data_IF_762580479643
#
_entry.id   IF_762580479643
#
_cell.length_a   1.000
_cell.length_b   1.000
_cell.length_c   1.000
_cell.angle_alpha   90.00
_cell.angle_beta   90.00
_cell.angle_gamma   90.00
#
_symmetry.space_group_name_H-M   'P 1'
#
loop_
_entity.id
_entity.type
_entity.pdbx_description
1 polymer ?
#
# COMPACT_ATOMS: atom_id res chain seq x y z
N UNK A 1 37.65 42.06 16.26
CA UNK A 1 36.77 42.15 17.15
C UNK A 1 35.83 42.11 16.87
N UNK A 2 34.43 40.88 17.27
CA UNK A 2 33.21 41.13 16.80
C UNK A 2 32.32 42.03 16.90
N UNK A 3 31.87 42.30 16.28
CA UNK A 3 30.76 44.37 16.94
C UNK A 3 29.76 43.46 17.57
N UNK A 4 29.67 44.09 18.99
CA UNK A 4 28.72 43.59 20.04
C UNK A 4 27.19 43.52 19.80
N UNK A 5 26.63 43.80 18.11
CA UNK A 5 25.67 43.63 17.38
C UNK A 5 25.18 42.48 16.91
N UNK A 6 26.36 41.87 16.00
CA UNK A 6 26.59 40.52 15.66
C UNK A 6 26.42 39.40 17.33
N UNK A 7 27.03 39.84 18.24
CA UNK A 7 26.96 38.88 19.32
C UNK A 7 25.34 38.73 19.55
N UNK A 8 24.82 39.55 19.75
CA UNK A 8 23.71 39.74 20.16
C UNK A 8 23.07 39.17 19.57
N UNK A 9 22.81 39.11 18.39
CA UNK A 9 22.08 38.19 17.09
C UNK A 9 22.37 37.04 17.33
N UNK A 10 23.35 36.40 17.32
CA UNK A 10 23.69 35.40 17.39
C UNK A 10 22.83 34.33 18.70
N UNK A 11 23.22 35.23 19.71
CA UNK A 11 22.71 34.39 21.21
C UNK A 11 21.24 34.85 21.03
N UNK A 12 20.60 35.38 20.65
CA UNK A 12 19.14 35.90 20.32
C UNK A 12 18.89 34.16 19.50
N UNK A 13 19.26 34.21 18.19
CA UNK A 13 18.88 32.95 17.30
C UNK A 13 19.14 31.84 18.15
N UNK A 14 20.50 31.45 18.51
CA UNK A 14 20.45 30.28 19.79
C UNK A 14 19.34 30.06 20.46
N UNK A 15 18.92 31.28 21.48
CA UNK A 15 17.92 31.41 22.02
C UNK A 15 16.51 30.62 21.92
N UNK A 16 16.38 31.10 20.85
CA UNK A 16 14.92 30.81 19.86
C UNK A 16 15.18 29.45 19.76
N UNK A 17 16.03 29.18 18.53
CA UNK A 17 15.85 27.24 18.48
C UNK A 17 16.26 27.18 19.75
N UNK A 18 16.98 26.68 21.20
CA UNK A 18 16.85 26.32 22.20
C UNK A 18 15.43 26.63 22.67
N UNK A 19 14.18 27.38 22.89
CA UNK A 19 13.24 27.20 22.80
C UNK A 19 12.16 26.51 22.72
N UNK A 20 12.03 26.44 20.86
CA UNK A 20 11.76 25.97 19.51
C UNK A 20 11.89 24.40 20.19
N UNK A 21 13.11 23.57 20.67
CA UNK A 21 13.93 22.50 20.37
C UNK A 21 13.47 22.00 22.26
N UNK A 22 12.82 22.55 22.90
CA UNK A 22 12.43 22.46 24.37
C UNK A 22 10.90 22.00 24.39
N UNK A 23 10.28 22.83 23.15
CA UNK A 23 8.89 22.86 23.25
C UNK A 23 8.49 21.30 22.91
N UNK A 24 9.50 21.48 21.75
CA UNK A 24 9.26 19.51 20.91
C UNK A 24 9.38 18.70 21.99
N UNK A 25 9.92 18.54 23.44
CA UNK A 25 10.25 18.10 24.09
C UNK A 25 9.05 17.97 24.93
N UNK A 26 8.79 18.91 25.31
CA UNK A 26 7.64 19.01 26.34
C UNK A 26 6.51 18.37 25.44
N UNK A 27 5.92 18.32 24.25
CA UNK A 27 4.93 17.73 24.03
C UNK A 27 5.70 15.61 23.57
N UNK A 28 6.68 15.38 24.66
CA UNK A 28 6.71 13.99 24.65
C UNK A 28 7.22 13.36 26.39
N UNK A 29 5.83 14.05 26.87
CA UNK A 29 6.87 13.41 28.36
C UNK A 29 5.35 12.08 27.89
N UNK A 30 5.83 10.61 27.99
CA UNK A 30 5.77 9.39 28.51
C UNK A 30 4.19 9.74 29.80
N UNK A 31 3.18 9.78 29.55
CA UNK A 31 2.04 9.58 31.23
C UNK A 31 2.85 8.12 31.65
N UNK A 32 3.72 8.24 32.43
CA UNK A 32 3.48 7.39 33.40
C UNK A 32 2.76 7.13 34.56
N UNK A 33 1.57 6.35 34.22
CA UNK A 33 0.48 6.43 34.96
C UNK A 33 -0.69 5.87 34.16
N UNK A 34 -0.55 5.62 32.95
CA UNK A 34 -2.37 4.86 32.22
C UNK A 34 -1.74 3.12 32.55
N UNK A 35 -2.52 2.58 33.36
CA UNK A 35 -2.16 1.38 33.35
C UNK A 35 -3.17 0.67 32.06
N UNK A 36 -2.62 0.44 30.73
CA UNK A 36 -2.75 0.12 29.60
C UNK A 36 -3.24 -1.57 30.62
N UNK A 37 -5.08 -1.33 30.41
CA UNK A 37 -5.04 -2.82 30.33
C UNK A 37 -4.91 -3.58 29.58
N UNK A 38 -4.05 -4.60 29.46
CA UNK A 38 -3.95 -5.50 28.42
C UNK A 38 -5.30 -5.71 27.61
N UNK A 39 -5.43 -5.45 26.24
CA UNK A 39 -6.51 -5.38 25.58
C UNK A 39 -7.47 -6.83 25.65
N UNK A 40 -7.96 -6.59 26.66
CA UNK A 40 -9.06 -7.65 26.97
C UNK A 40 -10.02 -8.60 25.99
N UNK A 41 -9.38 -9.27 25.15
CA UNK A 41 -9.24 -9.70 23.71
C UNK A 41 -8.93 -11.00 23.66
N UNK A 42 -8.56 -11.95 24.34
CA UNK A 42 -8.35 -13.31 24.39
C UNK A 42 -9.74 -14.16 23.89
N UNK A 43 -10.27 -13.43 22.94
CA UNK A 43 -11.69 -14.15 22.26
C UNK A 43 -11.18 -13.81 20.74
N UNK A 44 -10.36 -15.21 20.31
CA UNK A 44 -10.20 -15.95 19.51
C UNK A 44 -11.66 -16.88 19.05
N UNK A 45 -12.46 -16.92 18.87
CA UNK A 45 -13.21 -17.46 17.84
C UNK A 45 -14.72 -16.78 17.45
N UNK A 46 -14.96 -16.32 15.98
CA UNK A 46 -15.92 -17.97 15.61
C UNK A 46 -16.11 -18.33 13.85
N UNK A 47 -15.09 -16.87 13.01
CA UNK A 47 -14.84 -16.78 11.49
C UNK A 47 -14.07 -18.06 10.89
N UNK A 48 -13.24 -18.23 11.52
CA UNK A 48 -11.68 -18.96 10.55
C UNK A 48 -12.22 -20.42 11.00
N UNK A 49 -13.33 -20.68 10.16
CA UNK A 49 -13.19 -22.22 9.61
C UNK A 49 -12.32 -22.99 8.62
N UNK A 50 -11.15 -22.89 9.46
CA UNK A 50 -10.19 -24.09 8.70
C UNK A 50 -10.45 -26.05 9.60
N UNK A 51 -11.79 -26.05 8.70
CA UNK A 51 -11.97 -27.59 9.80
C UNK A 51 -10.84 -28.52 9.59
N UNK A 52 -10.03 -28.31 9.68
CA UNK A 52 -8.29 -29.31 9.50
C UNK A 52 -7.10 -28.35 9.92
N UNK A 53 -7.56 -27.27 10.42
CA UNK A 53 -6.32 -25.98 11.11
C UNK A 53 -5.33 -26.17 10.32
N UNK A 54 -5.43 -26.32 8.91
CA UNK A 54 -4.21 -25.53 7.68
C UNK A 54 -5.11 -24.47 7.35
N UNK A 55 -4.11 -23.83 7.22
CA UNK A 55 -4.11 -22.23 6.88
C UNK A 55 -3.70 -22.20 5.39
N UNK A 56 -5.15 -22.08 4.18
CA UNK A 56 -5.12 -22.36 3.03
C UNK A 56 -4.83 -20.89 2.09
N UNK A 57 -4.22 -20.78 0.83
CA UNK A 57 -4.83 -19.32 0.32
C UNK A 57 -6.18 -19.41 -0.48
N UNK A 58 -6.79 -18.79 -0.83
CA UNK A 58 -7.78 -18.80 -2.38
C UNK A 58 -6.92 -19.59 -3.26
N UNK A 59 -5.84 -19.08 -3.82
CA UNK A 59 -4.92 -19.35 -4.54
C UNK A 59 -4.93 -21.16 -4.72
N UNK A 60 -4.21 -21.32 -3.47
CA UNK A 60 -3.84 -22.69 -3.21
C UNK A 60 -4.99 -23.69 -3.72
N UNK A 61 -5.98 -23.17 -3.15
CA UNK A 61 -7.52 -24.04 -2.87
C UNK A 61 -8.17 -23.95 -4.55
N UNK A 62 -7.91 -22.95 -5.36
CA UNK A 62 -8.13 -22.90 -6.75
C UNK A 62 -7.14 -23.99 -7.40
N UNK A 63 -6.10 -23.96 -7.55
CA UNK A 63 -5.48 -24.38 -7.99
C UNK A 63 -5.18 -25.66 -8.20
N UNK A 64 -6.00 -26.47 -6.72
CA UNK A 64 -5.79 -27.73 -6.42
C UNK A 64 -7.02 -27.97 -7.53
N UNK A 65 -8.23 -27.47 -7.21
CA UNK A 65 -9.03 -27.71 -8.19
C UNK A 65 -9.23 -26.99 -9.72
N UNK A 66 -8.30 -26.64 -10.23
CA UNK A 66 -7.87 -26.36 -11.57
C UNK A 66 -9.02 -24.94 -11.54
N UNK A 67 -8.95 -24.07 -11.11
CA UNK A 67 -9.81 -23.32 -11.25
C UNK A 67 -8.91 -22.01 -11.12
N UNK A 68 -9.43 -20.66 -11.90
CA UNK A 68 -9.22 -19.62 -11.94
C UNK A 68 -9.59 -18.78 -10.77
N UNK A 69 -8.93 -18.30 -9.95
CA UNK A 69 -9.00 -17.43 -8.88
C UNK A 69 -8.45 -15.93 -9.35
N UNK A 70 -9.60 -14.78 -9.02
CA UNK A 70 -8.75 -13.74 -9.56
C UNK A 70 -9.16 -12.51 -9.03
N UNK A 71 -8.94 -11.16 -9.16
CA UNK A 71 -9.07 -9.77 -8.56
C UNK A 71 -9.17 -9.07 -9.80
N UNK A 72 -9.10 -7.82 -9.30
CA UNK A 72 -9.08 -6.54 -10.60
C UNK A 72 -7.70 -5.69 -9.69
N UNK A 73 -6.76 -5.09 -10.47
CA UNK A 73 -5.37 -4.49 -9.55
C UNK A 73 -5.01 -3.10 -10.13
N UNK A 74 -4.97 -2.23 -9.83
CA UNK A 74 -5.20 -0.64 -10.01
C UNK A 74 -3.96 -0.13 -9.83
N UNK A 75 -3.53 0.18 -11.09
CA UNK A 75 -1.77 0.90 -11.00
C UNK A 75 -1.67 1.68 -9.71
N UNK A 76 -2.84 2.50 -9.25
CA UNK A 76 -3.15 3.90 -8.28
C UNK A 76 -2.68 3.13 -7.10
N UNK A 77 -2.42 1.83 -6.64
CA UNK A 77 -2.06 1.36 -5.13
C UNK A 77 -1.07 0.16 -5.61
N UNK A 78 -0.37 0.66 -6.17
CA UNK A 78 0.99 -0.49 -6.33
C UNK A 78 2.03 0.24 -4.91
N UNK A 79 1.89 0.97 -4.33
CA UNK A 79 3.24 1.77 -3.27
C UNK A 79 2.46 1.52 -2.12
N UNK A 80 1.21 0.43 -2.33
CA UNK A 80 0.39 -0.08 -1.17
C UNK A 80 0.94 -1.43 -1.11
N UNK A 81 2.15 -1.87 0.21
CA UNK A 81 2.52 -2.79 0.09
C UNK A 81 1.77 -4.56 0.56
N UNK A 82 0.71 -3.66 1.29
CA UNK A 82 -0.14 -4.96 1.64
C UNK A 82 -1.67 -5.34 0.52
N UNK A 83 -1.83 -4.20 -0.07
CA UNK A 83 -2.46 -4.25 -1.46
C UNK A 83 -1.72 -5.70 -2.66
N UNK A 84 -0.38 -5.56 -2.39
CA UNK A 84 0.41 -5.69 -3.75
C UNK A 84 0.95 -7.59 -3.05
N UNK A 85 0.82 -7.82 -1.92
CA UNK A 85 0.79 -8.93 -1.34
C UNK A 85 0.08 -9.65 -0.83
N UNK A 86 -1.07 -9.06 -0.96
CA UNK A 86 -2.59 -9.42 -0.80
C UNK A 86 -2.98 -10.37 -2.07
N UNK A 87 -2.79 -9.47 -3.18
CA UNK A 87 -3.19 -10.01 -4.38
C UNK A 87 -2.18 -11.10 -5.19
N UNK A 88 -0.46 -11.27 -4.72
CA UNK A 88 0.36 -11.91 -4.89
C UNK A 88 0.41 -13.23 -4.00
N UNK A 89 -0.43 -13.39 -3.17
CA UNK A 89 -0.67 -14.63 -2.21
C UNK A 89 -2.12 -15.12 -2.57
N UNK A 90 -3.05 -14.20 -2.83
CA UNK A 90 -3.78 -14.73 -2.81
C UNK A 90 -5.00 -15.15 -4.21
N UNK A 91 -4.42 -14.53 -5.18
CA UNK A 91 -5.30 -15.10 -6.45
C UNK A 91 -4.09 -15.67 -7.70
N UNK A 92 -4.71 -16.15 -8.74
CA UNK A 92 -3.78 -17.06 -9.40
C UNK A 92 -4.04 -16.25 -10.74
N UNK A 93 -5.07 -15.14 -10.93
CA UNK A 93 -5.34 -14.63 -12.13
C UNK A 93 -5.56 -13.09 -11.91
N UNK A 94 -5.25 -11.95 -12.80
CA UNK A 94 -5.73 -10.42 -12.40
C UNK A 94 -6.02 -9.83 -13.17
N UNK A 95 -6.99 -8.72 -13.62
CA UNK A 95 -7.78 -8.23 -14.52
C UNK A 95 -7.24 -6.66 -14.02
N UNK A 96 -6.19 -5.63 -15.01
CA UNK A 96 -6.51 -4.00 -15.14
C UNK A 96 -7.37 -3.30 -14.60
N UNK A 97 -7.65 -3.06 -13.91
CA UNK A 97 -8.96 -2.55 -13.27
C UNK A 97 -9.59 -1.24 -14.75
N UNK A 98 -8.54 -0.33 -14.94
CA UNK A 98 -8.88 0.31 -16.33
C UNK A 98 -7.28 0.58 -16.68
N UNK A 99 -6.48 0.19 -16.60
CA UNK A 99 -5.36 0.62 -17.31
C UNK A 99 -5.36 -0.28 -18.74
N UNK A 100 -6.17 -1.25 -19.05
CA UNK A 100 -6.25 -1.49 -20.31
C UNK A 100 -7.59 -0.97 -20.78
N UNK A 101 -8.49 -0.36 -20.15
CA UNK A 101 -9.20 0.78 -21.50
C UNK A 101 -8.95 1.09 -22.07
N UNK A 102 -9.63 1.67 -22.73
CA UNK A 102 -9.41 2.39 -24.25
C UNK A 102 -8.94 4.05 -23.65
N UNK A 103 -9.66 4.37 -22.96
CA UNK A 103 -9.46 5.79 -22.53
C UNK A 103 -7.69 5.83 -21.86
N UNK A 104 -7.43 4.74 -21.37
CA UNK A 104 -6.31 4.99 -20.70
C UNK A 104 -4.92 4.69 -21.61
N UNK A 105 -5.16 3.71 -22.80
CA UNK A 105 -4.28 3.27 -23.80
C UNK A 105 -4.34 3.92 -25.15
N UNK A 106 -5.43 4.65 -25.06
CA UNK A 106 -5.78 5.62 -26.58
C UNK A 106 -5.93 6.47 -26.13
N UNK A 107 -5.58 7.42 -25.36
CA UNK A 107 -6.44 9.10 -24.99
C UNK A 107 -6.65 9.81 -26.57
N UNK A 108 -5.85 9.70 -27.44
CA UNK A 108 -6.14 10.38 -28.91
C UNK A 108 -5.56 9.39 -29.72
N UNK A 109 -5.81 10.26 -31.09
CA UNK A 109 -5.95 9.21 -32.66
C UNK A 109 -4.98 8.39 -32.79
N UNK A 110 -3.51 9.58 -32.26
CA UNK A 110 -1.99 9.08 -33.04
C UNK A 110 -1.49 8.41 -31.29
N UNK A 111 -1.97 8.86 -29.93
CA UNK A 111 -1.21 8.52 -28.83
C UNK A 111 -1.74 7.37 -28.37
N UNK A 112 -0.93 6.11 -28.10
CA UNK A 112 -0.76 5.06 -27.33
C UNK A 112 0.00 5.20 -25.96
N UNK A 113 -0.26 4.73 -24.79
CA UNK A 113 0.29 4.36 -23.55
C UNK A 113 -0.35 3.29 -22.87
N UNK A 114 1.09 2.37 -22.93
CA UNK A 114 1.02 1.20 -22.39
C UNK A 114 1.89 1.04 -20.76
N UNK A 115 2.37 1.99 -20.57
CA UNK A 115 3.35 1.92 -19.45
C UNK A 115 2.80 1.67 -18.13
N UNK A 116 1.43 1.96 -17.40
CA UNK A 116 0.74 1.42 -16.63
C UNK A 116 0.34 -0.28 -16.40
N UNK A 117 -0.04 -0.66 -17.96
CA UNK A 117 -0.79 -1.69 -18.22
C UNK A 117 0.51 -2.85 -18.24
N UNK A 118 1.52 -2.57 -18.76
CA UNK A 118 3.22 -3.26 -18.57
C UNK A 118 3.68 -3.36 -17.21
N UNK A 119 3.16 -2.37 -16.55
CA UNK A 119 3.98 -2.48 -15.12
C UNK A 119 2.98 -3.28 -14.08
N UNK A 120 1.48 -3.37 -14.38
CA UNK A 120 1.03 -4.70 -14.03
C UNK A 120 1.07 -6.24 -14.65
N UNK A 121 1.70 -6.05 -15.61
CA UNK A 121 1.89 -7.03 -16.69
C UNK A 121 2.78 -8.00 -16.13
N UNK A 122 4.02 -7.23 -15.64
CA UNK A 122 5.43 -7.28 -15.00
C UNK A 122 5.42 -7.70 -13.98
N UNK A 123 4.40 -6.99 -12.94
CA UNK A 123 4.32 -8.15 -11.44
C UNK A 123 3.18 -9.13 -11.57
N UNK A 124 2.54 -9.23 -12.44
CA UNK A 124 1.48 -10.54 -12.84
C UNK A 124 2.57 -11.71 -13.22
N UNK A 125 3.58 -11.29 -14.16
CA UNK A 125 5.10 -12.52 -14.02
C UNK A 125 5.89 -12.67 -13.44
N UNK A 126 5.78 -11.78 -12.44
CA UNK A 126 7.01 -12.08 -11.19
C UNK A 126 6.27 -12.64 -10.14
N UNK A 127 5.09 -12.52 -9.93
CA UNK A 127 3.91 -13.30 -8.75
C UNK A 127 3.15 -14.57 -9.44
N UNK A 128 3.82 -15.09 -10.80
CA UNK A 128 2.95 -16.62 -11.54
C UNK A 128 1.34 -15.99 -12.08
N UNK A 129 0.99 -14.70 -11.92
CA UNK A 129 -0.34 -14.28 -12.43
C UNK A 129 -0.57 -14.36 -13.64
N UNK A 130 -1.95 -15.37 -13.95
CA UNK A 130 -2.25 -15.10 -15.31
C UNK A 130 -2.85 -13.59 -15.68
N UNK A 131 -2.95 -13.07 -16.43
CA UNK A 131 -3.64 -11.26 -16.79
C UNK A 131 -4.63 -11.81 -17.81
N UNK A 132 -5.79 -10.98 -17.26
CA UNK A 132 -7.04 -11.18 -18.81
C UNK A 132 -7.24 -9.50 -18.89
N UNK A 133 -7.54 -9.53 -20.08
CA UNK A 133 -7.11 -8.20 -20.33
C UNK A 133 -8.49 -7.56 -20.74
N UNK A 134 -8.55 -6.55 -20.02
CA UNK A 134 -10.03 -5.86 -19.94
C UNK A 134 -10.24 -4.02 -20.37
N UNK A 135 -10.62 -3.55 -21.53
CA UNK A 135 -10.89 -4.38 -22.61
C UNK A 135 -10.93 -3.66 -24.26
N UNK A 136 -10.96 -4.25 -24.99
CA UNK A 136 -10.63 -3.90 -26.33
C UNK A 136 -11.27 -3.15 -27.02
N UNK A 137 -12.37 -3.60 -26.85
CA UNK A 137 -14.12 -2.48 -27.30
C UNK A 137 -14.55 -2.16 -26.14
N UNK A 138 -15.40 -1.26 -25.95
CA UNK A 138 -16.85 -0.85 -25.06
C UNK A 138 -17.37 0.11 -25.74
N UNK A 139 -18.93 0.10 -25.11
CA UNK A 139 -19.47 1.45 -25.85
C UNK A 139 -18.64 3.11 -24.79
N UNK A 140 -19.00 4.02 -25.26
CA UNK A 140 -19.06 4.93 -24.55
C UNK A 140 -20.11 5.50 -24.19
#
# INVERSE_FOLDING_TARGET
MPSKRILLISILLIAVIASLSMFFLTLRTPNSDTQIEKPVGDEINKDSYSPTGKSYTLRSLADKLGLRIGTTISFSHFDDANYIEVIAREFNTVTPENEMKFVLIHPFPSVYTFSRADRIVEFAEKHGLKIRGHCLVWHQ
#
